data_IF_484146792531
#
_entry.id   IF_484146792531
#
_cell.length_a   1.000
_cell.length_b   1.000
_cell.length_c   1.000
_cell.angle_alpha   90.00
_cell.angle_beta   90.00
_cell.angle_gamma   90.00
#
_symmetry.space_group_name_H-M   'P 1'
#
loop_
_entity.id
_entity.type
_entity.pdbx_description
1 polymer ?
2 water ?
#
# COMPACT_ATOMS: atom_id res chain seq x y z
N UNK A 1 12.96 8.45 35.00
CA UNK A 1 12.71 7.01 35.03
C UNK A 1 12.29 6.42 33.68
N UNK A 2 12.28 7.24 32.63
CA UNK A 2 12.11 6.73 31.27
C UNK A 2 13.42 6.08 30.84
N UNK A 3 13.36 4.93 30.18
CA UNK A 3 14.57 4.35 29.62
C UNK A 3 15.10 5.25 28.50
N UNK A 4 16.42 5.41 28.43
CA UNK A 4 17.01 6.32 27.44
C UNK A 4 16.69 5.86 26.02
N UNK A 5 16.63 4.55 25.81
CA UNK A 5 16.27 4.02 24.50
C UNK A 5 14.82 4.34 24.14
N UNK A 6 13.94 4.40 25.13
CA UNK A 6 12.58 4.88 24.90
C UNK A 6 12.60 6.36 24.52
N UNK A 7 13.38 7.16 25.24
CA UNK A 7 13.44 8.58 24.96
C UNK A 7 13.96 8.84 23.54
N UNK A 8 14.97 8.08 23.13
CA UNK A 8 15.55 8.24 21.80
C UNK A 8 14.55 7.89 20.68
N UNK A 9 13.81 6.81 20.86
CA UNK A 9 12.76 6.44 19.90
C UNK A 9 11.75 7.58 19.74
N UNK A 10 11.33 8.15 20.87
CA UNK A 10 10.36 9.24 20.85
C UNK A 10 10.93 10.44 20.10
N UNK A 11 12.23 10.67 20.27
CA UNK A 11 12.89 11.74 19.56
C UNK A 11 12.88 11.50 18.04
N UNK A 12 13.18 10.28 17.61
CA UNK A 12 13.13 9.96 16.17
C UNK A 12 11.73 10.18 15.59
N UNK A 13 10.72 9.96 16.41
CA UNK A 13 9.34 10.11 15.96
C UNK A 13 8.74 11.49 16.23
N UNK A 14 9.56 12.40 16.74
CA UNK A 14 9.12 13.78 16.95
C UNK A 14 7.94 13.87 17.92
N UNK A 15 7.93 12.98 18.92
CA UNK A 15 6.81 12.89 19.85
C UNK A 15 6.85 14.08 20.81
N UNK A 16 5.74 14.84 20.90
CA UNK A 16 5.67 15.91 21.91
C UNK A 16 5.59 15.33 23.33
N UNK A 17 5.89 16.18 24.31
CA UNK A 17 6.08 15.72 25.69
C UNK A 17 4.92 14.95 26.31
N UNK A 18 3.70 15.45 26.14
CA UNK A 18 2.51 14.83 26.75
C UNK A 18 2.27 13.45 26.15
N UNK A 19 2.45 13.33 24.83
CA UNK A 19 2.30 12.03 24.16
C UNK A 19 3.35 11.04 24.68
N UNK A 20 4.59 11.51 24.76
CA UNK A 20 5.68 10.67 25.29
C UNK A 20 5.39 10.19 26.70
N UNK A 21 4.91 11.09 27.57
CA UNK A 21 4.57 10.72 28.94
C UNK A 21 3.45 9.69 29.00
N UNK A 22 2.39 9.92 28.23
CA UNK A 22 1.27 9.01 28.19
C UNK A 22 1.71 7.64 27.68
N UNK A 23 2.56 7.63 26.65
CA UNK A 23 3.07 6.39 26.07
C UNK A 23 3.88 5.60 27.11
N UNK A 24 4.70 6.30 27.88
CA UNK A 24 5.49 5.64 28.91
C UNK A 24 4.61 5.05 30.00
N UNK A 25 3.59 5.80 30.43
CA UNK A 25 2.65 5.29 31.44
C UNK A 25 1.91 4.07 30.92
N UNK A 26 1.59 4.11 29.64
CA UNK A 26 0.94 3.00 28.97
C UNK A 26 1.84 1.78 28.98
N UNK A 27 3.12 1.98 28.66
CA UNK A 27 4.11 0.92 28.72
C UNK A 27 4.20 0.34 30.13
N UNK A 28 4.25 1.20 31.15
CA UNK A 28 4.31 0.72 32.52
C UNK A 28 3.09 -0.14 32.85
N UNK A 29 1.94 0.22 32.31
CA UNK A 29 0.72 -0.58 32.50
C UNK A 29 0.87 -1.95 31.81
N UNK A 30 1.09 -1.93 30.50
CA UNK A 30 1.32 -3.15 29.73
C UNK A 30 2.51 -3.97 30.24
N UNK A 31 3.55 -3.27 30.70
CA UNK A 31 4.78 -3.90 31.16
C UNK A 31 4.53 -4.78 32.38
N UNK A 32 3.67 -4.32 33.28
CA UNK A 32 3.15 -5.19 34.32
C UNK A 32 2.50 -6.30 33.51
N UNK A 43 8.49 -8.25 23.29
CA UNK A 43 9.75 -7.53 23.12
C UNK A 43 9.58 -6.01 23.22
N UNK A 44 10.43 -5.43 24.06
CA UNK A 44 10.34 -4.06 24.54
C UNK A 44 10.10 -3.00 23.48
N UNK A 45 11.04 -2.85 22.54
CA UNK A 45 10.99 -1.77 21.56
C UNK A 45 9.72 -1.77 20.71
N UNK A 46 9.20 -2.95 20.41
CA UNK A 46 7.99 -3.06 19.59
C UNK A 46 6.79 -2.61 20.42
N UNK A 47 6.75 -3.08 21.66
CA UNK A 47 5.70 -2.67 22.59
C UNK A 47 5.73 -1.16 22.82
N UNK A 48 6.91 -0.58 22.91
CA UNK A 48 7.06 0.87 23.06
C UNK A 48 6.43 1.60 21.88
N UNK A 49 6.71 1.12 20.67
CA UNK A 49 6.14 1.70 19.47
C UNK A 49 4.63 1.60 19.53
N UNK A 50 4.12 0.46 19.95
CA UNK A 50 2.68 0.30 20.10
C UNK A 50 2.09 1.27 21.15
N UNK A 51 2.78 1.43 22.28
CA UNK A 51 2.30 2.37 23.30
C UNK A 51 2.32 3.82 22.77
N UNK A 52 3.33 4.15 21.98
CA UNK A 52 3.40 5.47 21.34
C UNK A 52 2.21 5.66 20.42
N UNK A 53 1.86 4.61 19.68
CA UNK A 53 0.75 4.70 18.74
C UNK A 53 -0.58 4.88 19.47
N UNK A 54 -0.76 4.12 20.55
CA UNK A 54 -1.94 4.24 21.39
C UNK A 54 -2.05 5.68 21.93
N UNK A 55 -0.95 6.22 22.44
CA UNK A 55 -0.99 7.56 23.05
C UNK A 55 -1.28 8.62 21.99
N UNK A 56 -0.63 8.49 20.84
CA UNK A 56 -0.77 9.47 19.75
C UNK A 56 -2.20 9.51 19.21
N UNK A 57 -2.79 8.33 19.05
CA UNK A 57 -4.17 8.22 18.61
C UNK A 57 -5.14 8.76 19.66
N UNK A 58 -4.99 8.34 20.91
CA UNK A 58 -5.90 8.78 21.96
C UNK A 58 -5.87 10.29 22.18
N UNK A 59 -4.70 10.91 21.96
CA UNK A 59 -4.53 12.33 22.21
C UNK A 59 -4.68 13.18 20.95
N UNK A 60 -4.93 12.54 19.80
CA UNK A 60 -5.09 13.22 18.51
C UNK A 60 -3.84 13.97 18.06
N UNK A 61 -2.68 13.38 18.34
CA UNK A 61 -1.44 14.05 18.09
C UNK A 61 -0.48 13.10 17.42
N UNK A 62 -0.67 12.89 16.13
CA UNK A 62 0.26 12.05 15.39
C UNK A 62 1.33 12.84 14.66
N UNK A 63 2.55 12.75 15.18
CA UNK A 63 3.66 13.49 14.64
C UNK A 63 4.51 12.63 13.70
N UNK A 64 3.99 11.46 13.34
CA UNK A 64 4.74 10.51 12.51
C UNK A 64 3.73 9.76 11.65
N UNK A 65 4.20 9.05 10.61
CA UNK A 65 3.33 8.18 9.83
C UNK A 65 3.42 6.75 10.36
N UNK A 66 2.42 5.94 10.05
CA UNK A 66 2.47 4.55 10.48
C UNK A 66 3.71 3.84 9.91
N UNK A 67 4.04 4.08 8.64
CA UNK A 67 5.22 3.47 8.03
C UNK A 67 6.51 3.84 8.77
N UNK A 68 6.59 5.11 9.16
CA UNK A 68 7.71 5.63 9.91
C UNK A 68 7.86 4.90 11.24
N UNK A 69 6.76 4.77 11.96
CA UNK A 69 6.74 4.03 13.22
C UNK A 69 7.22 2.59 13.00
N UNK A 70 6.68 1.93 11.98
CA UNK A 70 7.08 0.57 11.65
C UNK A 70 8.56 0.41 11.33
N UNK A 71 9.11 1.38 10.59
CA UNK A 71 10.50 1.28 10.19
C UNK A 71 11.41 1.46 11.40
N UNK A 72 10.94 2.24 12.36
CA UNK A 72 11.66 2.46 13.61
C UNK A 72 11.67 1.24 14.54
N UNK A 73 10.58 0.48 14.56
CA UNK A 73 10.50 -0.66 15.46
C UNK A 73 10.59 -2.00 14.72
N UNK A 74 10.73 -1.91 13.38
CA UNK A 74 10.96 -3.06 12.50
C UNK A 74 9.90 -4.17 12.65
N UNK A 75 8.64 -3.79 12.41
CA UNK A 75 7.55 -4.73 12.57
C UNK A 75 6.59 -4.58 11.38
N UNK A 76 6.02 -5.70 10.93
CA UNK A 76 4.98 -5.67 9.90
C UNK A 76 3.63 -5.19 10.45
N UNK A 77 2.73 -4.82 9.53
CA UNK A 77 1.38 -4.36 9.90
C UNK A 77 0.64 -5.42 10.70
N UNK A 78 0.64 -6.65 10.19
CA UNK A 78 -0.04 -7.76 10.84
C UNK A 78 0.46 -8.09 12.24
N UNK A 79 1.77 -8.12 12.43
CA UNK A 79 2.34 -8.39 13.74
C UNK A 79 1.97 -7.27 14.72
N UNK A 80 2.13 -6.03 14.26
CA UNK A 80 1.67 -4.87 15.03
C UNK A 80 0.21 -5.05 15.47
N UNK A 81 -0.67 -5.31 14.53
CA UNK A 81 -2.07 -5.56 14.84
C UNK A 81 -2.28 -6.65 15.89
N UNK A 82 -1.58 -7.78 15.73
CA UNK A 82 -1.78 -8.90 16.65
C UNK A 82 -1.27 -8.56 18.05
N UNK A 83 -0.23 -7.73 18.14
CA UNK A 83 0.29 -7.29 19.43
C UNK A 83 -0.67 -6.33 20.09
N UNK A 84 -1.03 -5.28 19.36
CA UNK A 84 -1.97 -4.27 19.84
C UNK A 84 -3.31 -4.88 20.30
N UNK A 85 -3.84 -5.84 19.55
CA UNK A 85 -5.16 -6.36 19.89
C UNK A 85 -5.21 -7.03 21.28
N UNK A 86 -4.04 -7.39 21.81
CA UNK A 86 -3.98 -8.02 23.12
C UNK A 86 -3.95 -7.01 24.28
N UNK A 87 -3.96 -5.73 23.93
CA UNK A 87 -3.94 -4.65 24.91
C UNK A 87 -5.33 -4.05 24.98
N UNK A 88 -5.82 -3.78 26.19
CA UNK A 88 -7.12 -3.11 26.33
C UNK A 88 -6.94 -1.66 25.90
N UNK A 89 -7.66 -1.23 24.87
CA UNK A 89 -7.53 0.13 24.40
C UNK A 89 -8.89 0.77 24.19
N UNK A 90 -8.87 2.06 23.87
CA UNK A 90 -10.09 2.79 23.60
C UNK A 90 -10.72 2.37 22.27
N UNK A 91 -11.99 2.71 22.10
CA UNK A 91 -12.68 2.54 20.81
C UNK A 91 -11.97 3.32 19.70
N UNK A 92 -11.50 4.52 20.04
CA UNK A 92 -10.78 5.35 19.06
C UNK A 92 -9.57 4.60 18.51
N UNK A 93 -8.80 4.00 19.43
CA UNK A 93 -7.63 3.23 19.06
C UNK A 93 -8.04 2.00 18.25
N UNK A 94 -9.06 1.28 18.73
CA UNK A 94 -9.52 0.08 18.01
C UNK A 94 -9.89 0.42 16.56
N UNK A 95 -10.71 1.46 16.39
CA UNK A 95 -11.10 1.92 15.05
C UNK A 95 -9.93 2.35 14.17
N UNK A 96 -9.01 3.14 14.72
CA UNK A 96 -7.83 3.57 13.98
C UNK A 96 -7.06 2.35 13.45
N UNK A 97 -6.84 1.37 14.32
CA UNK A 97 -6.06 0.21 13.93
C UNK A 97 -6.80 -0.68 12.91
N UNK A 98 -8.11 -0.85 13.10
CA UNK A 98 -8.93 -1.65 12.18
C UNK A 98 -8.90 -1.03 10.80
N UNK A 99 -9.00 0.29 10.77
CA UNK A 99 -8.96 1.05 9.53
C UNK A 99 -7.63 0.85 8.80
N UNK A 100 -6.53 0.92 9.55
CA UNK A 100 -5.20 0.70 8.99
C UNK A 100 -5.04 -0.74 8.49
N UNK A 101 -5.59 -1.68 9.25
CA UNK A 101 -5.51 -3.10 8.88
C UNK A 101 -6.23 -3.31 7.54
N UNK A 102 -7.41 -2.73 7.42
CA UNK A 102 -8.18 -2.89 6.19
C UNK A 102 -7.46 -2.22 5.02
N UNK A 103 -6.92 -1.03 5.26
CA UNK A 103 -6.19 -0.32 4.22
C UNK A 103 -5.05 -1.18 3.71
N UNK A 104 -4.32 -1.78 4.64
CA UNK A 104 -3.19 -2.62 4.30
C UNK A 104 -3.62 -3.87 3.53
N UNK A 105 -4.67 -4.53 4.00
CA UNK A 105 -5.16 -5.77 3.40
C UNK A 105 -5.67 -5.52 1.99
N UNK A 106 -6.41 -4.42 1.81
CA UNK A 106 -6.88 -4.03 0.48
C UNK A 106 -5.69 -3.79 -0.45
N UNK A 107 -4.71 -3.03 0.05
CA UNK A 107 -3.57 -2.64 -0.78
C UNK A 107 -2.69 -3.85 -1.11
N UNK A 108 -2.50 -4.71 -0.13
CA UNK A 108 -1.71 -5.90 -0.33
C UNK A 108 -2.37 -6.79 -1.38
N UNK A 109 -3.69 -6.97 -1.28
CA UNK A 109 -4.46 -7.77 -2.22
C UNK A 109 -4.39 -7.22 -3.65
N UNK A 110 -4.54 -5.90 -3.78
CA UNK A 110 -4.46 -5.24 -5.08
C UNK A 110 -3.07 -5.31 -5.68
N UNK A 111 -2.04 -5.12 -4.86
CA UNK A 111 -0.67 -5.22 -5.33
C UNK A 111 -0.27 -6.64 -5.77
N UNK A 112 -0.66 -7.65 -5.00
CA UNK A 112 -0.44 -9.05 -5.38
C UNK A 112 -1.03 -9.33 -6.76
N UNK A 113 -2.27 -8.87 -6.95
CA UNK A 113 -2.98 -8.98 -8.23
C UNK A 113 -2.27 -8.24 -9.35
N UNK A 114 -1.75 -7.05 -9.05
CA UNK A 114 -1.03 -6.29 -10.05
C UNK A 114 0.23 -7.03 -10.49
N UNK A 115 0.97 -7.53 -9.50
CA UNK A 115 2.20 -8.27 -9.77
C UNK A 115 1.94 -9.51 -10.62
N UNK A 116 0.88 -10.24 -10.30
CA UNK A 116 0.53 -11.47 -11.03
C UNK A 116 0.08 -11.18 -12.46
N UNK A 117 -0.76 -10.17 -12.60
CA UNK A 117 -1.25 -9.78 -13.92
C UNK A 117 -0.12 -9.32 -14.84
N UNK A 118 0.77 -8.48 -14.33
CA UNK A 118 1.93 -8.06 -15.12
C UNK A 118 2.77 -9.23 -15.61
N UNK A 119 2.83 -10.28 -14.79
CA UNK A 119 3.61 -11.45 -15.17
C UNK A 119 2.96 -12.18 -16.34
N UNK A 120 1.66 -11.96 -16.52
CA UNK A 120 0.89 -12.58 -17.60
C UNK A 120 0.85 -11.70 -18.85
N UNK A 121 1.19 -10.43 -18.70
CA UNK A 121 1.09 -9.48 -19.79
C UNK A 121 2.43 -9.29 -20.48
N UNK A 122 3.49 -9.28 -19.70
CA UNK A 122 4.81 -8.88 -20.16
C UNK A 122 5.83 -10.01 -20.15
N UNK A 123 6.58 -10.11 -21.25
CA UNK A 123 7.66 -11.07 -21.38
C UNK A 123 8.78 -10.72 -20.40
N UNK A 124 9.52 -11.72 -19.96
CA UNK A 124 10.67 -11.51 -19.07
C UNK A 124 11.92 -12.13 -19.72
N UNK A 125 13.07 -11.48 -19.55
CA UNK A 125 14.34 -12.00 -20.07
C UNK A 125 15.53 -11.52 -19.25
N UNK A 126 16.33 -12.46 -18.71
CA UNK A 126 17.53 -12.10 -17.97
C UNK A 126 18.50 -11.33 -18.87
N UNK A 127 19.34 -10.47 -18.29
CA UNK A 127 20.34 -9.76 -19.06
C UNK A 127 21.53 -10.67 -19.37
N UNK A 128 22.15 -10.43 -20.52
CA UNK A 128 23.27 -11.23 -21.00
C UNK A 128 24.30 -10.35 -21.69
N UNK A 129 25.26 -10.99 -22.35
CA UNK A 129 26.27 -10.28 -23.12
C UNK A 129 25.62 -9.62 -24.33
N UNK A 130 24.66 -10.32 -24.92
CA UNK A 130 23.97 -9.90 -26.13
C UNK A 130 22.81 -8.92 -25.89
N UNK A 131 22.35 -8.79 -24.65
CA UNK A 131 21.15 -7.99 -24.39
C UNK A 131 20.91 -7.62 -22.93
N UNK A 132 20.17 -6.53 -22.72
CA UNK A 132 19.82 -6.09 -21.38
C UNK A 132 18.68 -6.91 -20.81
N UNK A 133 18.58 -6.92 -19.49
CA UNK A 133 17.49 -7.60 -18.81
C UNK A 133 16.18 -6.93 -19.17
N UNK A 134 15.16 -7.74 -19.44
CA UNK A 134 13.82 -7.22 -19.65
C UNK A 134 12.93 -7.64 -18.49
N UNK A 135 12.46 -6.67 -17.74
CA UNK A 135 11.54 -6.92 -16.63
C UNK A 135 10.43 -5.88 -16.61
N UNK A 136 9.45 -6.10 -15.76
CA UNK A 136 8.30 -5.21 -15.68
C UNK A 136 8.41 -4.21 -14.52
N UNK A 137 9.62 -3.98 -14.01
CA UNK A 137 9.82 -3.03 -12.93
C UNK A 137 9.28 -1.64 -13.28
N UNK A 138 9.61 -1.15 -14.47
CA UNK A 138 9.12 0.18 -14.90
C UNK A 138 7.60 0.27 -14.97
N UNK A 139 6.95 -0.72 -15.59
CA UNK A 139 5.49 -0.69 -15.71
C UNK A 139 4.82 -0.87 -14.36
N UNK A 140 5.32 -1.83 -13.59
CA UNK A 140 4.84 -2.04 -12.23
C UNK A 140 4.85 -0.71 -11.48
N UNK A 141 6.00 -0.06 -11.46
CA UNK A 141 6.13 1.18 -10.72
C UNK A 141 5.14 2.22 -11.20
N UNK A 142 5.12 2.50 -12.50
CA UNK A 142 4.26 3.57 -13.00
C UNK A 142 2.77 3.26 -12.85
N UNK A 143 2.35 2.04 -13.20
CA UNK A 143 0.94 1.69 -13.05
C UNK A 143 0.50 1.63 -11.57
N UNK A 144 1.37 1.17 -10.68
CA UNK A 144 1.03 1.09 -9.25
C UNK A 144 0.81 2.50 -8.70
N UNK A 145 1.79 3.37 -8.94
CA UNK A 145 1.68 4.75 -8.45
C UNK A 145 0.49 5.47 -9.08
N UNK A 146 0.34 5.33 -10.40
CA UNK A 146 -0.82 5.91 -11.05
C UNK A 146 -2.10 5.37 -10.43
N UNK A 147 -2.14 4.06 -10.17
CA UNK A 147 -3.31 3.48 -9.53
C UNK A 147 -3.50 4.03 -8.11
N UNK A 148 -2.40 4.22 -7.39
CA UNK A 148 -2.49 4.74 -6.02
C UNK A 148 -3.12 6.13 -6.00
N UNK A 149 -2.67 6.97 -6.93
CA UNK A 149 -3.22 8.31 -7.05
C UNK A 149 -4.70 8.28 -7.45
N UNK A 150 -5.07 7.41 -8.37
CA UNK A 150 -6.47 7.32 -8.81
C UNK A 150 -7.41 6.81 -7.73
N UNK A 151 -6.95 5.84 -6.94
CA UNK A 151 -7.76 5.26 -5.88
C UNK A 151 -8.11 6.28 -4.80
N UNK A 152 -7.12 7.08 -4.42
CA UNK A 152 -7.31 8.08 -3.38
C UNK A 152 -8.09 9.29 -3.87
N UNK A 153 -8.04 9.52 -5.18
CA UNK A 153 -8.77 10.63 -5.79
C UNK A 153 -10.26 10.31 -5.81
N UNK A 154 -10.63 9.34 -6.65
CA UNK A 154 -12.03 8.99 -6.84
C UNK A 154 -12.38 7.67 -6.19
N UNK A 155 -12.00 7.49 -4.92
CA UNK A 155 -12.37 6.25 -4.22
C UNK A 155 -12.46 6.27 -2.70
N UNK A 159 -9.91 1.20 0.33
CA UNK A 159 -10.76 0.43 1.19
C UNK A 159 -11.79 0.09 0.09
N UNK A 160 -12.63 -0.91 0.27
CA UNK A 160 -13.55 -1.33 -0.79
C UNK A 160 -12.75 -1.85 -1.99
N UNK A 161 -12.60 -3.17 -2.01
CA UNK A 161 -11.60 -3.86 -2.84
C UNK A 161 -12.04 -4.04 -4.29
N UNK A 162 -13.30 -4.45 -4.47
CA UNK A 162 -13.84 -4.79 -5.79
C UNK A 162 -13.83 -3.63 -6.79
N UNK A 163 -14.35 -2.48 -6.38
CA UNK A 163 -14.33 -1.30 -7.24
C UNK A 163 -12.89 -0.85 -7.48
N UNK A 164 -12.06 -0.96 -6.44
CA UNK A 164 -10.65 -0.65 -6.54
C UNK A 164 -9.99 -1.49 -7.62
N UNK A 165 -10.33 -2.78 -7.67
CA UNK A 165 -9.74 -3.68 -8.64
C UNK A 165 -10.18 -3.38 -10.06
N UNK A 166 -11.44 -3.02 -10.24
CA UNK A 166 -11.95 -2.67 -11.56
C UNK A 166 -11.24 -1.41 -12.06
N UNK A 167 -10.92 -0.53 -11.12
CA UNK A 167 -10.16 0.68 -11.44
C UNK A 167 -8.74 0.32 -11.85
N UNK A 168 -8.15 -0.67 -11.17
CA UNK A 168 -6.81 -1.14 -11.49
C UNK A 168 -6.74 -1.69 -12.92
N UNK A 169 -7.82 -2.33 -13.35
CA UNK A 169 -7.92 -2.82 -14.72
C UNK A 169 -7.95 -1.67 -15.74
N UNK A 170 -8.61 -0.57 -15.39
CA UNK A 170 -8.61 0.59 -16.26
C UNK A 170 -7.19 1.13 -16.41
N UNK A 171 -6.47 1.18 -15.30
CA UNK A 171 -5.08 1.62 -15.31
C UNK A 171 -4.22 0.66 -16.14
N UNK A 172 -4.43 -0.64 -15.94
CA UNK A 172 -3.76 -1.65 -16.75
C UNK A 172 -4.07 -1.51 -18.24
N UNK A 173 -5.33 -1.22 -18.56
CA UNK A 173 -5.72 -1.05 -19.97
C UNK A 173 -4.88 0.05 -20.59
N UNK A 174 -4.81 1.18 -19.88
CA UNK A 174 -4.07 2.35 -20.33
C UNK A 174 -2.61 2.06 -20.66
N UNK A 175 -1.93 1.37 -19.75
CA UNK A 175 -0.50 1.13 -19.94
C UNK A 175 -0.23 0.05 -20.97
N UNK A 176 -1.13 -0.92 -21.08
CA UNK A 176 -1.00 -1.90 -22.15
C UNK A 176 -1.04 -1.19 -23.50
N UNK A 177 -1.97 -0.26 -23.68
CA UNK A 177 -2.12 0.45 -24.95
C UNK A 177 -0.86 1.25 -25.33
N UNK A 178 -0.12 1.73 -24.33
CA UNK A 178 1.10 2.48 -24.58
C UNK A 178 2.31 1.58 -24.73
N UNK A 179 2.10 0.27 -24.59
CA UNK A 179 3.20 -0.68 -24.58
C UNK A 179 3.54 -1.20 -25.96
N UNK A 180 4.85 -1.40 -26.22
CA UNK A 180 5.38 -2.13 -27.38
C UNK A 180 4.86 -3.56 -27.40
N UNK A 181 4.32 -4.00 -28.54
CA UNK A 181 3.78 -5.35 -28.69
C UNK A 181 4.86 -6.43 -28.60
N UNK A 182 6.07 -6.14 -29.05
CA UNK A 182 7.17 -7.09 -28.97
C UNK A 182 7.48 -7.46 -27.53
N UNK A 183 6.96 -6.67 -26.59
CA UNK A 183 7.13 -6.94 -25.17
C UNK A 183 5.91 -7.62 -24.55
N UNK A 184 4.87 -7.86 -25.35
CA UNK A 184 3.64 -8.44 -24.83
C UNK A 184 3.57 -9.96 -25.01
N UNK A 185 2.99 -10.63 -24.02
CA UNK A 185 2.69 -12.04 -24.11
C UNK A 185 1.31 -12.22 -24.73
N UNK A 186 1.02 -13.44 -25.19
CA UNK A 186 -0.31 -13.75 -25.66
C UNK A 186 -1.20 -13.99 -24.44
N UNK A 187 -2.48 -13.62 -24.51
CA UNK A 187 -3.18 -13.09 -25.68
C UNK A 187 -3.15 -11.56 -25.80
N UNK A 188 -2.38 -10.88 -24.97
CA UNK A 188 -2.34 -9.43 -25.01
C UNK A 188 -1.70 -8.91 -26.30
N UNK A 189 -0.73 -9.64 -26.82
CA UNK A 189 -0.10 -9.24 -28.08
C UNK A 189 -1.15 -9.18 -29.20
N UNK A 190 -1.94 -10.24 -29.33
CA UNK A 190 -3.01 -10.27 -30.34
C UNK A 190 -3.98 -9.10 -30.16
N UNK A 191 -4.27 -8.76 -28.91
CA UNK A 191 -5.30 -7.76 -28.61
C UNK A 191 -4.90 -6.34 -28.98
N UNK A 192 -3.64 -6.15 -29.37
CA UNK A 192 -3.20 -4.82 -29.80
C UNK A 192 -2.89 -4.77 -31.31
N UNK A 193 -3.22 -5.82 -32.04
CA UNK A 193 -3.07 -5.80 -33.49
C UNK A 193 -4.25 -5.00 -34.05
N UNK A 219 -8.41 -1.32 -29.66
CA UNK A 219 -9.81 -1.00 -29.86
C UNK A 219 -10.30 -1.37 -28.46
N UNK A 220 -11.58 -1.66 -28.27
CA UNK A 220 -12.03 -2.07 -26.95
C UNK A 220 -11.56 -3.49 -26.62
N UNK A 221 -10.62 -4.00 -27.42
CA UNK A 221 -10.12 -5.37 -27.30
C UNK A 221 -9.39 -5.67 -25.99
N UNK A 222 -8.48 -4.80 -25.58
CA UNK A 222 -7.66 -5.06 -24.39
C UNK A 222 -8.51 -5.25 -23.13
N UNK A 223 -9.43 -4.32 -22.91
CA UNK A 223 -10.25 -4.35 -21.72
C UNK A 223 -11.00 -5.68 -21.63
N UNK A 224 -11.43 -6.18 -22.79
CA UNK A 224 -12.09 -7.48 -22.89
C UNK A 224 -11.16 -8.63 -22.52
N UNK A 225 -9.92 -8.60 -23.01
CA UNK A 225 -8.94 -9.62 -22.64
C UNK A 225 -8.76 -9.66 -21.14
N UNK A 226 -8.54 -8.50 -20.53
CA UNK A 226 -8.34 -8.42 -19.09
C UNK A 226 -9.53 -9.00 -18.35
N UNK A 227 -10.72 -8.58 -18.72
CA UNK A 227 -11.95 -9.07 -18.07
C UNK A 227 -12.12 -10.58 -18.28
N UNK A 228 -12.04 -11.03 -19.53
CA UNK A 228 -12.18 -12.44 -19.84
C UNK A 228 -11.02 -13.27 -19.27
N UNK A 229 -10.14 -12.62 -18.52
CA UNK A 229 -9.05 -13.30 -17.83
C UNK A 229 -9.23 -13.25 -16.32
N UNK A 230 -9.78 -12.14 -15.82
CA UNK A 230 -10.03 -11.98 -14.39
C UNK A 230 -11.50 -12.18 -14.02
N UNK A 231 -12.31 -12.55 -15.00
CA UNK A 231 -13.74 -12.81 -14.81
C UNK A 231 -14.48 -11.63 -14.18
N UNK A 232 -14.47 -10.51 -14.87
CA UNK A 232 -15.08 -9.29 -14.36
C UNK A 232 -16.32 -8.89 -15.16
N UNK A 233 -17.14 -8.04 -14.56
CA UNK A 233 -18.26 -7.44 -15.26
C UNK A 233 -17.73 -6.33 -16.15
N UNK A 234 -17.72 -6.57 -17.46
CA UNK A 234 -17.15 -5.62 -18.41
C UNK A 234 -17.85 -4.27 -18.32
N UNK A 235 -19.17 -4.32 -18.11
CA UNK A 235 -19.98 -3.12 -18.08
C UNK A 235 -19.60 -2.25 -16.89
N UNK A 236 -19.42 -2.88 -15.74
CA UNK A 236 -19.03 -2.17 -14.53
C UNK A 236 -17.63 -1.59 -14.66
N UNK A 237 -16.73 -2.35 -15.27
CA UNK A 237 -15.38 -1.85 -15.50
C UNK A 237 -15.41 -0.65 -16.45
N UNK A 238 -16.24 -0.72 -17.49
CA UNK A 238 -16.43 0.40 -18.41
C UNK A 238 -16.94 1.63 -17.69
N UNK A 239 -17.90 1.41 -16.79
CA UNK A 239 -18.47 2.49 -16.00
C UNK A 239 -17.39 3.18 -15.17
N UNK A 240 -16.60 2.37 -14.48
CA UNK A 240 -15.50 2.90 -13.68
C UNK A 240 -14.51 3.64 -14.57
N UNK A 241 -14.27 3.11 -15.76
CA UNK A 241 -13.36 3.74 -16.70
C UNK A 241 -13.78 5.19 -16.97
N UNK A 242 -15.07 5.40 -17.19
CA UNK A 242 -15.62 6.69 -17.59
C UNK A 242 -15.75 7.66 -16.42
N UNK A 243 -16.39 7.22 -15.34
CA UNK A 243 -16.69 8.08 -14.20
C UNK A 243 -15.81 7.80 -12.98
N UNK A 244 -14.56 7.43 -13.24
CA UNK A 244 -13.58 7.27 -12.18
C UNK A 244 -12.19 7.48 -12.75
N UNK A 245 -11.85 6.67 -13.75
CA UNK A 245 -10.51 6.67 -14.31
C UNK A 245 -10.25 7.89 -15.18
N UNK A 246 -11.27 8.26 -15.95
CA UNK A 246 -11.07 9.23 -17.02
C UNK A 246 -11.11 10.67 -16.52
N UNK A 247 -11.94 10.96 -15.50
CA UNK A 247 -11.64 12.23 -14.84
C UNK A 247 -10.16 12.29 -14.44
N UNK A 248 -9.73 11.26 -13.71
CA UNK A 248 -8.47 11.29 -13.00
C UNK A 248 -7.28 11.66 -13.87
N UNK A 249 -7.25 11.16 -15.10
CA UNK A 249 -6.05 11.28 -15.93
C UNK A 249 -5.87 12.67 -16.56
N UNK A 250 -6.88 13.53 -16.42
CA UNK A 250 -6.77 14.93 -16.86
C UNK A 250 -7.18 15.83 -15.71
N UNK A 251 -8.37 15.54 -15.18
CA UNK A 251 -8.95 16.25 -14.05
C UNK A 251 -8.04 16.06 -12.85
N UNK A 252 -6.75 16.22 -13.10
CA UNK A 252 -5.75 15.99 -12.10
C UNK A 252 -4.34 16.40 -12.50
N UNK A 260 -0.07 11.59 -18.35
CA UNK A 260 1.24 11.13 -17.93
C UNK A 260 2.50 11.98 -17.82
N UNK A 261 2.66 12.62 -16.65
CA UNK A 261 3.96 13.10 -16.13
C UNK A 261 4.89 11.90 -15.91
N UNK A 262 6.19 12.14 -15.84
CA UNK A 262 7.12 11.04 -15.61
C UNK A 262 6.87 10.45 -14.21
N UNK A 263 7.36 9.24 -13.96
CA UNK A 263 7.13 8.54 -12.69
C UNK A 263 7.52 9.32 -11.45
N UNK A 264 8.73 9.88 -11.45
CA UNK A 264 9.22 10.63 -10.29
C UNK A 264 8.27 11.73 -9.86
N UNK A 265 7.65 12.40 -10.82
CA UNK A 265 6.65 13.43 -10.53
C UNK A 265 5.46 12.82 -9.83
N UNK A 266 4.97 11.70 -10.37
CA UNK A 266 3.82 11.00 -9.81
C UNK A 266 4.14 10.50 -8.39
N UNK A 267 5.35 9.99 -8.21
CA UNK A 267 5.82 9.51 -6.92
C UNK A 267 5.77 10.65 -5.91
N UNK A 268 6.28 11.81 -6.31
CA UNK A 268 6.31 12.98 -5.42
C UNK A 268 4.92 13.40 -5.00
N UNK A 269 3.96 13.36 -5.92
CA UNK A 269 2.58 13.68 -5.59
C UNK A 269 1.97 12.66 -4.63
N UNK A 270 2.28 11.38 -4.83
CA UNK A 270 1.74 10.39 -3.92
C UNK A 270 2.31 10.64 -2.52
N UNK A 271 3.62 10.86 -2.46
CA UNK A 271 4.30 11.14 -1.18
C UNK A 271 3.62 12.26 -0.38
N UNK A 272 3.20 13.33 -1.07
CA UNK A 272 2.51 14.43 -0.39
C UNK A 272 1.23 13.97 0.29
N UNK A 273 0.46 13.14 -0.40
CA UNK A 273 -0.77 12.61 0.15
C UNK A 273 -0.53 11.62 1.29
N UNK A 274 0.49 10.77 1.14
CA UNK A 274 0.84 9.82 2.19
C UNK A 274 1.26 10.58 3.46
N UNK A 275 2.14 11.57 3.31
CA UNK A 275 2.64 12.32 4.45
C UNK A 275 1.49 13.02 5.14
N UNK A 276 0.52 13.49 4.37
CA UNK A 276 -0.67 14.11 4.93
C UNK A 276 -1.56 13.14 5.69
N UNK A 277 -1.71 11.91 5.16
CA UNK A 277 -2.62 10.95 5.77
C UNK A 277 -1.99 10.17 6.91
N UNK A 278 -0.66 10.12 6.92
CA UNK A 278 0.10 9.53 8.01
C UNK A 278 -0.12 8.03 8.16
N UNK A 279 -0.53 7.36 7.09
CA UNK A 279 -0.68 5.91 7.16
C UNK A 279 0.50 5.20 6.52
N UNK A 280 0.26 4.48 5.43
CA UNK A 280 1.29 3.63 4.82
C UNK A 280 1.80 4.20 3.52
N UNK A 281 3.11 4.16 3.33
CA UNK A 281 3.67 4.52 2.04
C UNK A 281 3.57 3.30 1.11
N UNK A 282 2.48 3.23 0.36
CA UNK A 282 2.18 2.08 -0.49
C UNK A 282 3.19 1.85 -1.65
N UNK A 283 4.06 2.84 -1.88
CA UNK A 283 5.15 2.65 -2.84
C UNK A 283 6.13 1.57 -2.38
N UNK A 284 6.23 1.35 -1.07
CA UNK A 284 7.18 0.38 -0.55
C UNK A 284 6.84 -1.05 -0.96
N UNK A 285 5.61 -1.27 -1.42
CA UNK A 285 5.24 -2.58 -1.98
C UNK A 285 6.15 -2.95 -3.13
N UNK A 286 6.53 -1.95 -3.93
CA UNK A 286 7.37 -2.18 -5.10
C UNK A 286 8.76 -2.70 -4.70
N UNK A 287 9.16 -2.41 -3.47
CA UNK A 287 10.47 -2.81 -2.96
C UNK A 287 10.37 -4.09 -2.12
N UNK A 288 9.15 -4.63 -2.00
CA UNK A 288 8.88 -5.75 -1.10
C UNK A 288 9.44 -5.44 0.28
N UNK A 289 9.16 -4.22 0.74
CA UNK A 289 9.61 -3.74 2.02
C UNK A 289 9.11 -4.63 3.17
N UNK A 290 10.03 -5.02 4.05
CA UNK A 290 9.73 -5.91 5.18
C UNK A 290 8.54 -5.46 5.99
N UNK A 291 8.40 -4.15 6.10
CA UNK A 291 7.35 -3.53 6.87
C UNK A 291 5.95 -3.86 6.27
N UNK A 292 5.94 -4.21 4.98
CA UNK A 292 4.69 -4.54 4.27
C UNK A 292 4.54 -6.03 3.90
N UNK A 293 5.53 -6.85 4.26
CA UNK A 293 5.45 -8.30 4.05
C UNK A 293 4.62 -8.94 5.15
N UNK A 294 4.04 -10.11 4.88
CA UNK A 294 3.45 -10.92 5.93
C UNK A 294 3.87 -12.37 5.79
N UNK A 295 3.53 -13.17 6.79
CA UNK A 295 3.53 -14.62 6.58
C UNK A 295 2.12 -15.16 6.83
N UNK A 296 1.89 -16.39 6.40
CA UNK A 296 0.55 -16.99 6.40
C UNK A 296 -0.04 -17.09 7.80
N UNK A 297 0.82 -17.28 8.79
CA UNK A 297 0.38 -17.46 10.18
C UNK A 297 -0.04 -16.13 10.80
N UNK A 298 0.80 -15.11 10.66
CA UNK A 298 0.45 -13.77 11.13
C UNK A 298 -0.89 -13.31 10.53
N UNK A 299 -1.02 -13.50 9.22
CA UNK A 299 -2.22 -13.10 8.51
C UNK A 299 -3.48 -13.79 9.05
N UNK A 300 -3.39 -15.09 9.22
CA UNK A 300 -4.51 -15.84 9.78
C UNK A 300 -4.89 -15.32 11.17
N UNK A 301 -3.89 -15.02 12.00
CA UNK A 301 -4.16 -14.63 13.38
C UNK A 301 -4.88 -13.27 13.43
N UNK A 302 -4.56 -12.43 12.47
CA UNK A 302 -5.11 -11.12 12.36
C UNK A 302 -6.67 -11.17 12.22
N UNK A 303 -7.18 -12.29 11.71
CA UNK A 303 -8.62 -12.42 11.47
C UNK A 303 -9.37 -13.11 12.60
N UNK A 304 -8.66 -13.53 13.63
CA UNK A 304 -9.26 -14.38 14.65
C UNK A 304 -9.66 -13.63 15.91
#
# INVERSE_FOLDING_TARGET
>A
TEEPDFTALCQKLKIPDHVRERAWLTWEKVSSVDGVLGGYIQKKKELWGICIFIAAVDLDEMSFTFTELQKNIEISVHKFFNLLKEIDTSTKVDNAMSRLLKKYDVLFALFSKLERTCELIYLTQPSSSISTEINSALVLKVSWITFLLAKGEVLQXEDDLVISFQLMLCVLDYFIKLSPPMLLKEPYKTAVIPINGSPRTPRRGQNRSARIAKQLENDTRIIEVLCKEHECNIDEVKNVYFKNFIPFMNSLGLVTSNGLPEVENLSKRYEEIYLKNKDLDARLFLDHDKTLQTDSIDSFETQR
#
